data_IF_713681382453
#
_entry.id   IF_713681382453
#
_cell.length_a   1.000
_cell.length_b   1.000
_cell.length_c   1.000
_cell.angle_alpha   90.00
_cell.angle_beta   90.00
_cell.angle_gamma   90.00
#
_symmetry.space_group_name_H-M   'P 1'
#
loop_
_entity.id
_entity.type
_entity.pdbx_description
1 polymer ?
#
# COMPACT_ATOMS: atom_id res chain seq x y z
N UNK A 1 -1.02 -2.59 -6.11
CA UNK A 1 0.02 -2.71 -7.11
C UNK A 1 -1.17 -2.68 -8.15
N UNK A 2 -1.22 -2.46 -9.37
CA UNK A 2 -2.09 -1.77 -10.62
C UNK A 2 -1.66 -3.33 -11.48
N UNK A 3 -2.82 -3.89 -12.05
CA UNK A 3 -2.47 -5.08 -12.50
C UNK A 3 -2.08 -4.49 -14.20
N UNK A 4 -2.67 -3.44 -14.43
CA UNK A 4 -2.90 -2.77 -15.81
C UNK A 4 -1.10 -2.12 -16.40
N UNK A 5 -0.28 -1.67 -15.05
CA UNK A 5 0.64 -0.77 -15.14
C UNK A 5 1.90 -2.22 -14.98
N UNK A 6 1.24 -2.80 -14.14
CA UNK A 6 2.27 -4.20 -13.66
C UNK A 6 3.05 -4.78 -15.15
N UNK A 7 1.38 -5.25 -15.87
CA UNK A 7 1.77 -5.75 -17.27
C UNK A 7 2.81 -5.12 -18.24
N UNK A 8 2.58 -3.24 -18.33
CA UNK A 8 3.40 -2.27 -18.70
C UNK A 8 4.76 -2.35 -18.59
N UNK A 9 5.05 -2.73 -17.29
CA UNK A 9 6.31 -2.55 -16.92
C UNK A 9 7.05 -3.84 -17.10
N UNK A 10 6.06 -4.88 -17.30
CA UNK A 10 6.92 -6.35 -17.35
C UNK A 10 7.18 -6.28 -19.17
N UNK A 11 6.59 -5.64 -19.77
CA UNK A 11 7.22 -5.43 -21.34
C UNK A 11 8.20 -4.66 -21.40
N UNK A 12 7.97 -3.21 -21.06
CA UNK A 12 9.24 -2.79 -21.19
C UNK A 12 10.69 -2.96 -20.64
N UNK A 13 10.55 -3.74 -19.35
CA UNK A 13 11.56 -4.15 -18.16
C UNK A 13 12.11 -5.40 -18.55
N UNK A 14 10.62 -6.17 -20.09
CA UNK A 14 11.40 -7.78 -20.12
C UNK A 14 11.71 -8.55 -19.30
N UNK A 15 11.18 -8.51 -17.82
CA UNK A 15 11.60 -9.12 -16.61
C UNK A 15 10.32 -9.34 -16.13
N UNK A 16 10.55 -10.30 -15.15
CA UNK A 16 8.96 -11.38 -14.61
C UNK A 16 9.27 -10.61 -13.18
N UNK A 17 8.19 -10.36 -12.18
CA UNK A 17 8.03 -9.75 -10.92
C UNK A 17 7.97 -11.37 -10.08
N UNK A 18 8.55 -12.87 -10.78
CA UNK A 18 8.65 -14.29 -10.15
C UNK A 18 9.60 -14.37 -8.93
N UNK A 19 9.68 -13.36 -7.87
CA UNK A 19 10.63 -13.76 -7.22
C UNK A 19 10.55 -15.02 -6.57
N UNK A 20 10.67 -15.92 -6.88
CA UNK A 20 11.21 -17.38 -6.47
C UNK A 20 12.58 -17.41 -6.12
N UNK A 21 12.98 -16.32 -5.54
CA UNK A 21 14.69 -16.33 -4.98
C UNK A 21 14.50 -16.79 -3.90
N UNK A 22 15.65 -17.67 -3.43
CA UNK A 22 16.12 -18.40 -2.44
C UNK A 22 16.51 -17.19 -1.31
N UNK A 23 15.81 -16.67 -0.53
CA UNK A 23 16.54 -15.63 0.84
C UNK A 23 17.14 -15.86 1.59
N UNK A 24 17.83 -17.50 2.02
CA UNK A 24 18.47 -17.92 2.89
C UNK A 24 20.11 -17.52 3.32
N UNK A 25 20.50 -16.79 2.39
CA UNK A 25 21.52 -16.26 2.09
C UNK A 25 21.63 -14.65 1.61
N UNK A 26 20.98 -14.20 2.39
CA UNK A 26 20.54 -12.44 1.39
C UNK A 26 21.39 -11.66 2.47
N UNK A 27 22.37 -11.00 2.75
CA UNK A 27 22.84 -9.84 3.66
C UNK A 27 21.75 -8.42 2.97
N UNK A 28 21.31 -8.23 3.95
CA UNK A 28 20.57 -7.16 3.67
C UNK A 28 21.50 -5.51 3.87
N UNK A 29 22.05 -5.34 2.91
CA UNK A 29 22.39 -4.07 2.79
C UNK A 29 21.92 -2.27 2.98
N UNK A 30 22.72 -1.62 2.50
CA UNK A 30 22.66 -0.32 3.22
C UNK A 30 21.42 0.13 1.73
N UNK A 31 20.73 0.84 2.49
CA UNK A 31 20.09 1.36 1.30
C UNK A 31 20.57 2.22 0.29
N UNK A 32 20.53 2.28 -1.21
CA UNK A 32 21.23 3.10 -2.35
C UNK A 32 20.69 4.53 -2.65
N UNK A 33 21.41 5.41 -2.60
CA UNK A 33 21.08 6.77 -2.63
C UNK A 33 20.60 6.62 -4.51
N UNK A 34 21.00 5.88 -5.18
CA UNK A 34 20.96 5.72 -6.43
C UNK A 34 19.50 4.10 -6.96
N UNK A 35 18.74 4.06 -5.72
CA UNK A 35 17.82 3.00 -5.83
C UNK A 35 17.08 3.00 -7.68
N UNK A 36 15.88 2.28 -8.10
CA UNK A 36 15.72 2.37 -8.88
C UNK A 36 14.58 2.37 -8.41
N UNK A 37 13.54 3.23 -9.15
CA UNK A 37 11.72 3.47 -8.83
C UNK A 37 11.33 2.43 -9.97
N UNK A 38 10.16 1.59 -9.08
CA UNK A 38 9.82 0.45 -9.47
C UNK A 38 8.01 0.60 -9.68
N UNK A 39 7.77 1.65 -10.10
CA UNK A 39 6.20 2.48 -9.61
C UNK A 39 5.26 1.81 -10.57
N UNK A 40 4.45 0.54 -9.92
CA UNK A 40 3.13 0.16 -10.15
C UNK A 40 2.30 0.45 -9.71
N UNK A 41 2.01 1.67 -8.71
CA UNK A 41 0.79 2.13 -8.26
C UNK A 41 0.54 3.58 -9.08
N UNK A 42 -0.31 4.24 -9.21
CA UNK A 42 -0.93 5.64 -9.67
C UNK A 42 0.12 6.80 -8.64
N UNK A 43 0.17 7.87 -9.16
CA UNK A 43 0.70 8.49 -8.12
C UNK A 43 -0.67 9.46 -7.55
N UNK A 44 -0.62 9.76 -6.12
CA UNK A 44 -1.72 9.70 -4.81
C UNK A 44 -2.91 10.77 -5.58
N UNK A 45 -2.47 11.77 -6.51
CA UNK A 45 -3.88 12.86 -7.52
C UNK A 45 -4.52 11.73 -8.09
N UNK A 46 -3.61 10.93 -8.80
CA UNK A 46 -4.73 9.68 -9.65
C UNK A 46 -4.85 8.13 -8.80
N UNK A 47 -4.90 8.48 -7.52
CA UNK A 47 -5.26 7.08 -6.71
C UNK A 47 -6.85 7.93 -5.94
N UNK A 48 -7.74 7.05 -6.10
CA UNK A 48 -9.10 7.02 -5.50
C UNK A 48 -9.07 6.12 -4.47
N UNK A 49 -8.98 6.43 -3.06
CA UNK A 49 -8.83 5.95 -2.00
C UNK A 49 -10.40 5.98 -0.89
N UNK A 50 -10.73 5.05 -0.65
CA UNK A 50 -11.92 4.72 0.45
C UNK A 50 -11.80 3.91 1.34
N UNK A 51 -12.04 4.57 2.87
CA UNK A 51 -11.63 3.71 3.99
C UNK A 51 -12.48 3.56 4.74
N UNK A 52 -12.69 2.05 5.11
CA UNK A 52 -13.63 2.34 6.24
C UNK A 52 -13.23 1.61 7.68
N UNK A 53 -14.00 2.12 8.92
CA UNK A 53 -13.58 1.60 10.19
C UNK A 53 -14.69 1.09 10.72
N UNK A 54 -14.34 -0.63 11.32
CA UNK A 54 -15.59 -1.17 11.86
C UNK A 54 -16.68 -0.76 11.42
N UNK A 55 -16.62 -0.41 9.59
CA UNK A 55 -18.05 -0.80 8.69
C UNK A 55 -18.34 0.32 8.40
N UNK A 56 -18.17 1.54 9.13
CA UNK A 56 -18.34 3.13 8.86
C UNK A 56 -17.47 3.69 7.83
N UNK A 57 -17.95 4.40 6.23
CA UNK A 57 -17.24 4.85 5.88
C UNK A 57 -16.47 6.12 6.37
N UNK A 58 -15.09 6.38 6.62
CA UNK A 58 -14.30 8.01 7.05
C UNK A 58 -13.44 8.65 5.77
N UNK A 59 -14.04 9.95 6.04
CA UNK A 59 -13.25 10.95 5.52
C UNK A 59 -11.81 10.56 5.13
N UNK A 60 -11.07 10.47 3.87
CA UNK A 60 -9.71 10.52 3.75
C UNK A 60 -9.28 11.71 3.77
N UNK A 61 -8.39 12.58 4.56
CA UNK A 61 -7.71 13.72 4.91
C UNK A 61 -6.94 14.22 4.09
N UNK A 62 -6.06 13.36 3.70
CA UNK A 62 -4.89 13.02 3.27
C UNK A 62 -4.25 11.68 2.55
N UNK A 63 -3.63 12.29 1.51
CA UNK A 63 -3.22 10.65 0.92
C UNK A 63 -1.34 11.41 0.40
N UNK A 64 -0.54 10.79 1.01
CA UNK A 64 0.85 10.80 0.80
C UNK A 64 1.59 9.71 -0.26
N UNK A 65 2.20 10.22 -1.07
CA UNK A 65 2.64 9.62 -1.26
C UNK A 65 4.25 8.74 -0.94
N UNK A 66 4.91 8.26 -1.00
CA UNK A 66 5.69 7.65 -0.04
C UNK A 66 6.64 6.16 -1.16
N UNK A 67 8.34 6.81 -0.53
CA UNK A 67 8.93 5.28 -0.95
C UNK A 67 8.66 3.90 -0.17
N UNK A 68 8.52 2.90 -1.06
CA UNK A 68 8.48 1.71 -0.22
C UNK A 68 9.60 0.66 -0.58
N UNK A 69 10.70 0.81 -0.05
CA UNK A 69 12.12 -0.50 -0.38
C UNK A 69 11.48 -1.61 -0.85
N UNK A 70 11.68 -2.13 -1.71
CA UNK A 70 11.64 -3.61 -1.75
C UNK A 70 13.07 -4.28 -1.21
N UNK A 71 14.39 -3.67 -1.88
CA UNK A 71 15.40 -4.38 -1.68
C UNK A 71 16.11 -2.90 -1.47
N UNK A 72 17.69 -2.98 -1.52
CA UNK A 72 18.48 -1.67 -1.04
C UNK A 72 18.63 -1.04 -2.40
N UNK A 73 18.36 -1.42 -3.52
CA UNK A 73 18.49 -0.94 -5.10
C UNK A 73 17.35 -0.35 -5.64
N UNK A 74 16.18 -0.86 -5.03
CA UNK A 74 14.65 -0.96 -5.62
C UNK A 74 13.59 -0.56 -4.64
N UNK A 75 12.61 0.77 -5.54
CA UNK A 75 11.76 0.84 -4.55
C UNK A 75 10.48 1.28 -5.46
N UNK A 76 9.40 0.58 -4.76
CA UNK A 76 7.64 1.24 -5.11
C UNK A 76 7.07 2.55 -4.54
N UNK A 77 6.48 2.87 -5.34
CA UNK A 77 5.45 3.79 -4.69
C UNK A 77 4.29 2.94 -3.44
N UNK A 78 4.14 3.64 -2.26
CA UNK A 78 3.16 3.21 -1.14
C UNK A 78 2.06 4.43 -0.89
N UNK A 79 1.17 4.80 -0.14
CA UNK A 79 0.72 5.84 0.02
C UNK A 79 0.55 5.63 2.13
N UNK A 80 0.81 6.90 2.33
CA UNK A 80 0.40 7.19 3.82
C UNK A 80 -1.21 7.84 3.36
N UNK A 81 -2.14 7.05 4.33
CA UNK A 81 -3.58 7.42 4.21
C UNK A 81 -3.61 8.11 5.51
N UNK A 82 -4.31 9.43 5.52
CA UNK A 82 -4.53 9.91 7.40
C UNK A 82 -5.76 10.38 6.96
N UNK A 83 -6.79 9.42 7.76
CA UNK A 83 -8.31 9.55 7.58
C UNK A 83 -9.03 10.12 9.12
N UNK A 84 -9.64 10.56 8.96
CA UNK A 84 -11.00 10.82 10.15
C UNK A 84 -11.58 9.57 11.18
N UNK A 85 -11.64 10.01 12.21
CA UNK A 85 -12.15 8.53 12.97
C UNK A 85 -13.98 8.27 12.82
N UNK A 86 -14.54 7.23 13.13
CA UNK A 86 -15.59 7.10 12.82
C UNK A 86 -16.40 7.27 13.61
N UNK A 87 -17.76 8.06 13.50
CA UNK A 87 -18.75 9.06 14.29
C UNK A 87 -19.38 7.89 15.22
N UNK A 88 -19.71 6.62 14.22
CA UNK A 88 -20.61 5.63 16.01
C UNK A 88 -19.00 4.81 16.24
N UNK A 89 -18.54 4.58 17.15
CA UNK A 89 -17.27 3.84 17.80
C UNK A 89 -18.61 2.62 18.15
N UNK A 90 -18.15 1.36 17.42
CA UNK A 90 -18.42 0.50 17.79
C UNK A 90 -17.14 -0.35 19.01
N UNK A 91 -17.10 0.23 20.48
CA UNK A 91 -16.66 0.34 21.23
C UNK A 91 -16.40 -1.55 21.98
N UNK A 92 -17.27 -2.02 21.22
CA UNK A 92 -17.61 -3.59 22.02
C UNK A 92 -16.46 -4.34 21.67
N UNK A 93 -15.55 -4.58 20.38
CA UNK A 93 -14.67 -5.69 20.12
C UNK A 93 -13.16 -5.19 20.98
N UNK A 94 -12.37 -6.24 20.83
CA UNK A 94 -11.01 -5.84 21.40
C UNK A 94 -10.31 -5.13 20.29
N UNK A 95 -10.63 -4.91 19.15
CA UNK A 95 -10.07 -5.07 17.68
C UNK A 95 -10.72 -3.70 17.16
N UNK A 96 -9.94 -2.78 15.82
CA UNK A 96 -10.54 -2.28 14.48
C UNK A 96 -10.79 -2.94 13.89
N UNK A 97 -11.42 -2.96 12.66
CA UNK A 97 -11.10 -3.74 10.81
C UNK A 97 -10.89 -2.30 10.02
N UNK A 98 -10.16 -1.92 9.39
CA UNK A 98 -9.77 -1.65 8.38
C UNK A 98 -10.36 -2.30 7.01
N UNK A 99 -10.63 -1.16 6.16
CA UNK A 99 -11.69 -2.07 4.82
C UNK A 99 -11.00 -0.41 4.52
N UNK A 100 -9.73 -0.68 2.76
CA UNK A 100 -9.35 0.10 2.41
C UNK A 100 -9.40 -0.12 0.55
N UNK A 101 -10.30 0.35 0.18
CA UNK A 101 -10.54 0.22 -1.61
C UNK A 101 -9.73 1.40 -1.86
N UNK A 102 -8.99 0.63 -3.73
CA UNK A 102 -8.40 1.87 -4.25
C UNK A 102 -8.91 1.73 -5.47
N UNK A 103 -8.59 2.44 -6.42
CA UNK A 103 -9.20 2.61 -7.72
C UNK A 103 -7.84 3.68 -8.56
N UNK A 104 -7.42 2.95 -9.18
CA UNK A 104 -6.79 3.55 -10.38
C UNK A 104 -7.38 4.55 -11.43
N UNK A 105 -7.17 5.92 -10.90
CA UNK A 105 -8.45 6.35 -11.66
C UNK A 105 -7.69 6.82 -13.48
N UNK A 106 -6.14 6.15 -13.76
CA UNK A 106 -5.96 6.59 -15.03
C UNK A 106 -6.65 5.03 -15.74
N UNK A 107 -6.65 3.58 -15.65
CA UNK A 107 -6.81 2.31 -16.14
C UNK A 107 -7.76 1.55 -15.51
N UNK A 108 -8.42 2.25 -14.45
CA UNK A 108 -9.65 1.68 -13.54
C UNK A 108 -9.52 0.48 -12.65
N UNK A 109 -8.32 0.42 -12.64
CA UNK A 109 -7.56 -1.28 -11.85
C UNK A 109 -8.26 -0.71 -10.36
N UNK A 110 -8.82 -1.62 -9.57
CA UNK A 110 -9.03 -1.94 -8.40
C UNK A 110 -8.29 -2.76 -7.16
N UNK A 111 -8.24 -1.94 -6.47
CA UNK A 111 -7.62 -3.42 -5.44
C UNK A 111 -8.55 -3.11 -3.86
N UNK A 112 -8.28 -4.14 -3.18
CA UNK A 112 -8.91 -3.73 -1.88
C UNK A 112 -7.96 -4.39 -0.65
N UNK A 113 -7.83 -4.03 0.50
CA UNK A 113 -7.15 -4.16 1.76
C UNK A 113 -7.75 -4.24 2.79
N UNK A 114 -7.86 -5.97 3.42
CA UNK A 114 -8.42 -5.38 4.77
C UNK A 114 -7.47 -6.00 5.95
N UNK A 115 -7.47 -5.20 6.92
CA UNK A 115 -6.64 -4.63 8.05
C UNK A 115 -7.08 -5.03 9.12
N UNK A 116 -6.66 -5.37 9.93
CA UNK A 116 -6.84 -6.14 11.34
C UNK A 116 -5.91 -5.28 13.19
N UNK A 117 -6.44 -4.59 13.59
CA UNK A 117 -5.80 -3.54 14.66
C UNK A 117 -6.00 -4.07 15.91
N UNK A 118 -5.39 -4.82 16.37
CA UNK A 118 -5.81 -4.67 18.35
C UNK A 118 -5.64 -3.68 19.19
N UNK A 119 -6.95 -3.26 19.81
CA UNK A 119 -7.26 -1.75 20.86
C UNK A 119 -5.69 -2.02 22.17
N UNK A 120 -5.60 -3.41 22.56
CA UNK A 120 -4.95 -3.25 24.37
C UNK A 120 -3.44 -3.33 23.76
N UNK A 121 -2.73 -3.51 22.75
CA UNK A 121 -1.77 -3.94 22.24
C UNK A 121 -0.44 -2.57 21.66
N UNK A 122 -0.83 -1.56 21.73
CA UNK A 122 0.05 -1.26 20.80
C UNK A 122 1.25 -0.15 21.37
N UNK A 123 1.58 0.16 22.49
CA UNK A 123 2.71 0.40 23.69
C UNK A 123 2.47 -0.44 25.00
N UNK A 124 3.26 -0.96 25.47
CA UNK A 124 4.07 -1.31 26.47
C UNK A 124 5.25 -0.87 26.87
#
# INVERSE_FOLDING_TARGET
>A
MSLTRTLQWQKEEKSSLVHAQDLSKIEQTGLSKQAKGVLLAPSADKLKAIVWIDGEEVPVLMKQEIKEYFDATEYGNAYLLTVDMPRHQKNILPYRIFKVELTDLENGDRGEGLYYMEKENYIK
#
